data_IF_770261513148
#
_entry.id   IF_770261513148
#
_cell.length_a   1.000
_cell.length_b   1.000
_cell.length_c   1.000
_cell.angle_alpha   90.00
_cell.angle_beta   90.00
_cell.angle_gamma   90.00
#
_symmetry.space_group_name_H-M   'P 1'
#
loop_
_entity.id
_entity.type
_entity.pdbx_description
1 polymer ?
#
# COMPACT_ATOMS: atom_id res chain seq x y z
N UNK A 1 5.22 -8.37 4.71
CA UNK A 1 5.13 -8.27 3.12
C UNK A 1 4.13 -7.07 2.52
N UNK A 2 4.29 -6.52 1.58
CA UNK A 2 3.16 -5.28 1.24
C UNK A 2 3.42 -6.09 -0.47
N UNK A 3 2.36 -5.82 -1.01
CA UNK A 3 2.56 -6.63 -2.74
C UNK A 3 1.21 -5.39 -3.07
N UNK A 4 1.57 -4.54 -3.87
CA UNK A 4 0.78 -3.80 -5.20
C UNK A 4 -0.08 -4.20 -5.85
N UNK A 5 -1.65 -4.21 -6.61
CA UNK A 5 -2.07 -4.44 -7.43
C UNK A 5 -2.50 -3.30 -8.16
N UNK A 6 -1.84 -2.59 -9.11
CA UNK A 6 -2.23 -1.10 -9.63
C UNK A 6 -3.05 -1.05 -10.25
N UNK A 7 -3.65 -2.49 -11.06
CA UNK A 7 -5.09 -2.05 -11.66
C UNK A 7 -6.54 -2.80 -11.08
N UNK A 8 -6.00 -3.18 -9.71
CA UNK A 8 -7.26 -3.64 -9.12
C UNK A 8 -7.45 -2.95 -8.15
N UNK A 9 -8.38 -3.66 -7.21
CA UNK A 9 -9.04 -2.28 -6.30
C UNK A 9 -10.66 -2.14 -6.57
N UNK A 10 -11.19 -1.24 -6.08
CA UNK A 10 -12.40 -0.58 -6.60
C UNK A 10 -12.26 0.36 -8.03
N UNK A 11 -12.72 0.26 -8.59
CA UNK A 11 -12.79 1.20 -10.13
C UNK A 11 -11.26 0.49 -11.01
N UNK A 12 -11.09 -0.10 -10.66
CA UNK A 12 -9.44 -0.54 -11.13
C UNK A 12 -8.32 0.70 -10.33
N UNK A 13 -8.68 1.39 -9.60
CA UNK A 13 -7.70 2.50 -9.27
C UNK A 13 -6.54 2.09 -8.35
N UNK A 14 -6.59 0.69 -7.95
CA UNK A 14 -4.93 0.21 -7.39
C UNK A 14 -5.83 -0.33 -5.80
N UNK A 15 -4.62 -1.33 -5.10
CA UNK A 15 -5.07 -1.55 -3.83
C UNK A 15 -3.52 -2.24 -3.55
N UNK A 16 -3.44 -2.12 -2.23
CA UNK A 16 -1.78 -2.80 -1.44
C UNK A 16 -2.11 -3.99 -0.71
N UNK A 17 -1.78 -4.78 -0.78
CA UNK A 17 -2.37 -6.04 0.32
C UNK A 17 -1.30 -6.01 1.48
N UNK A 18 -1.13 -6.37 2.66
CA UNK A 18 -0.60 -6.73 3.44
C UNK A 18 -0.29 -7.58 4.06
N UNK A 19 0.73 -8.37 3.89
CA UNK A 19 0.85 -9.96 4.85
C UNK A 19 1.48 -10.25 5.10
N UNK A 20 1.47 -10.55 6.67
CA UNK A 20 2.35 -10.52 7.91
C UNK A 20 3.21 -12.02 7.73
N UNK A 21 4.39 -11.80 8.26
CA UNK A 21 5.12 -13.47 8.48
C UNK A 21 5.10 -13.64 9.68
N UNK A 22 4.87 -15.13 9.74
CA UNK A 22 5.12 -15.94 10.87
C UNK A 22 6.17 -17.50 10.80
N UNK A 23 5.85 -17.86 11.73
CA UNK A 23 7.12 -19.04 12.21
C UNK A 23 7.09 -20.14 10.89
N UNK A 24 6.05 -20.35 10.12
CA UNK A 24 6.26 -21.33 9.12
C UNK A 24 6.26 -20.68 7.44
N UNK A 25 6.60 -19.48 7.59
CA UNK A 25 6.66 -18.40 6.56
C UNK A 25 5.23 -17.40 6.53
N UNK A 26 5.26 -17.15 5.46
CA UNK A 26 4.36 -16.02 4.84
C UNK A 26 2.44 -16.67 4.98
N UNK A 27 2.02 -15.44 6.01
CA UNK A 27 0.36 -15.85 6.23
C UNK A 27 -0.21 -15.47 4.67
N UNK A 28 -0.93 -16.85 3.98
CA UNK A 28 -1.55 -16.60 2.64
C UNK A 28 -2.91 -15.13 2.75
N UNK A 29 -3.47 -15.33 4.14
CA UNK A 29 -4.54 -14.42 4.11
C UNK A 29 -3.95 -12.88 4.52
N UNK A 30 -4.18 -11.54 3.85
CA UNK A 30 -3.51 -10.55 3.82
C UNK A 30 -4.53 -10.21 5.35
N UNK A 31 -3.61 -9.58 6.10
CA UNK A 31 -3.51 -8.87 7.38
C UNK A 31 -4.32 -7.28 7.28
N UNK A 32 -4.00 -7.05 6.16
CA UNK A 32 -4.64 -5.59 5.88
C UNK A 32 -4.59 -5.21 4.40
N UNK A 33 -5.71 -4.41 3.59
CA UNK A 33 -6.11 -4.26 2.28
C UNK A 33 -5.97 -2.84 2.53
N UNK A 34 -5.04 -2.39 1.62
CA UNK A 34 -5.71 -0.63 1.57
C UNK A 34 -5.85 0.12 0.18
N UNK A 35 -6.98 0.17 -0.03
CA UNK A 35 -7.52 0.82 -1.48
C UNK A 35 -7.04 2.20 -1.44
N UNK A 36 -6.85 2.76 -2.74
CA UNK A 36 -6.99 3.55 -3.09
C UNK A 36 -7.84 4.72 -2.79
N UNK A 37 -9.24 4.13 -2.72
CA UNK A 37 -10.49 5.14 -1.86
C UNK A 37 -10.43 5.14 -0.91
N UNK A 38 -9.46 4.80 0.11
CA UNK A 38 -9.49 5.05 1.49
C UNK A 38 -8.34 6.29 1.79
N UNK A 39 -8.16 6.50 0.59
CA UNK A 39 -6.98 7.89 1.16
C UNK A 39 -8.06 9.21 1.04
N UNK A 40 -7.29 9.78 2.08
CA UNK A 40 -8.45 11.31 2.32
C UNK A 40 -8.32 12.40 1.20
N UNK A 41 -7.89 12.05 0.07
CA UNK A 41 -7.70 13.19 -0.80
C UNK A 41 -8.88 13.17 -1.66
N UNK A 42 -9.20 14.53 -2.08
CA UNK A 42 -10.38 14.91 -2.86
C UNK A 42 -10.24 14.47 -3.94
N UNK A 43 -9.31 13.69 -4.70
CA UNK A 43 -8.92 13.26 -5.72
C UNK A 43 -8.97 11.94 -5.95
N UNK A 44 -9.33 11.57 -7.22
CA UNK A 44 -9.60 9.73 -7.49
C UNK A 44 -8.11 9.12 -7.75
N UNK A 45 -7.18 8.56 -6.99
CA UNK A 45 -5.85 8.06 -7.60
C UNK A 45 -5.79 6.81 -8.18
N UNK A 46 -5.10 7.09 -9.54
CA UNK A 46 -5.14 5.80 -10.01
C UNK A 46 -3.92 5.17 -10.05
N UNK A 47 -3.72 3.78 -10.38
CA UNK A 47 -2.40 3.12 -10.47
C UNK A 47 -1.85 2.87 -8.72
N UNK A 48 -2.40 3.30 -7.70
CA UNK A 48 -2.23 2.90 -6.67
C UNK A 48 -1.41 1.55 -6.15
N UNK A 49 -0.32 1.64 -5.89
CA UNK A 49 0.51 0.23 -5.25
C UNK A 49 1.50 -0.46 -6.76
N UNK A 50 1.53 0.73 -7.60
CA UNK A 50 2.75 0.74 -8.54
C UNK A 50 4.33 0.71 -8.25
N UNK A 51 4.78 1.37 -7.40
CA UNK A 51 6.00 1.09 -6.68
C UNK A 51 5.78 1.03 -5.20
N UNK A 52 6.25 0.36 -4.49
CA UNK A 52 6.60 0.53 -2.72
C UNK A 52 8.03 0.53 -2.17
N UNK A 53 8.16 1.54 -1.40
CA UNK A 53 9.05 1.33 -0.61
C UNK A 53 8.88 1.29 1.11
N UNK A 54 9.57 0.68 1.96
CA UNK A 54 9.09 0.49 3.24
C UNK A 54 10.48 -0.07 3.89
N UNK A 55 10.42 -0.24 5.44
CA UNK A 55 11.01 -1.23 5.99
C UNK A 55 12.29 0.04 7.05
N UNK A 56 11.43 0.82 6.90
CA UNK A 56 12.40 2.32 7.58
C UNK A 56 11.13 2.99 8.62
N UNK A 57 11.40 3.48 9.90
CA UNK A 57 10.33 4.07 10.68
C UNK A 57 10.81 5.54 10.07
N UNK A 58 10.32 6.38 9.65
CA UNK A 58 10.01 8.05 9.36
C UNK A 58 9.35 9.03 9.86
N UNK A 59 8.71 8.53 10.77
CA UNK A 59 7.61 9.19 11.51
C UNK A 59 8.36 9.16 13.44
N UNK A 60 9.07 8.42 13.38
CA UNK A 60 10.09 7.62 14.95
C UNK A 60 9.19 7.16 15.62
N UNK A 61 8.09 6.02 15.51
CA UNK A 61 7.02 5.26 16.25
C UNK A 61 7.67 3.79 16.79
N UNK A 62 8.74 4.04 15.93
CA UNK A 62 9.14 2.26 16.29
C UNK A 62 8.39 1.17 15.46
N UNK A 63 7.59 1.56 14.31
CA UNK A 63 6.99 0.74 13.45
C UNK A 63 7.79 1.32 12.03
N UNK A 64 8.16 0.61 11.41
CA UNK A 64 8.63 0.51 9.75
C UNK A 64 7.57 1.02 9.32
N UNK A 65 7.32 2.23 8.50
CA UNK A 65 6.49 2.82 7.44
C UNK A 65 6.77 2.47 6.03
N UNK A 66 5.83 2.89 5.14
CA UNK A 66 5.19 2.38 3.80
C UNK A 66 4.83 3.19 3.25
N UNK A 67 5.48 3.79 2.19
CA UNK A 67 5.49 4.90 0.93
C UNK A 67 4.92 4.03 -0.37
N UNK A 68 3.51 4.45 -0.98
CA UNK A 68 2.70 3.74 -2.02
C UNK A 68 2.60 4.41 -3.08
N UNK A 69 3.76 4.59 -4.25
CA UNK A 69 3.53 5.49 -5.64
C UNK A 69 2.23 4.88 -6.55
N UNK A 70 1.73 6.20 -7.19
CA UNK A 70 0.75 5.98 -7.59
C UNK A 70 1.06 6.99 -8.96
N UNK A 71 1.86 6.52 -10.37
CA UNK A 71 2.38 7.35 -10.92
C UNK A 71 1.55 8.02 -11.67
N UNK A 72 0.89 7.60 -12.32
CA UNK A 72 -0.75 8.19 -13.19
C UNK A 72 -1.21 9.76 -12.55
N UNK A 73 -0.64 9.32 -10.79
CA UNK A 73 -1.75 10.57 -10.61
C UNK A 73 -0.62 11.43 -9.60
N UNK A 74 0.48 11.33 -10.48
CA UNK A 74 1.64 12.00 -9.70
C UNK A 74 1.53 12.08 -8.03
N UNK A 75 1.58 10.83 -7.92
CA UNK A 75 1.41 11.31 -6.15
C UNK A 75 1.65 10.11 -5.03
N UNK A 76 2.33 9.78 -4.36
CA UNK A 76 2.25 9.22 -3.50
C UNK A 76 1.84 9.42 -1.96
N UNK A 77 0.96 8.11 -1.70
CA UNK A 77 0.85 7.94 0.02
C UNK A 77 1.95 7.36 0.71
N UNK A 78 1.69 8.23 2.02
CA UNK A 78 2.40 8.10 3.08
C UNK A 78 1.94 6.90 4.36
N UNK A 79 2.29 6.28 4.83
CA UNK A 79 1.56 5.34 6.03
C UNK A 79 2.66 4.54 6.81
#
# INVERSE_FOLDING_TARGET
IAVGCPYGGEDGRGVVYLYHGGPSGIVSKPTQVIYSTDLPHSLPVTTFGFSLAGGMDLDNNQYADLLIGAYESDSVAFL
#
